data_IF_967287459188
#
_entry.id   IF_967287459188
#
_cell.length_a   1.000
_cell.length_b   1.000
_cell.length_c   1.000
_cell.angle_alpha   90.00
_cell.angle_beta   90.00
_cell.angle_gamma   90.00
#
_symmetry.space_group_name_H-M   'P 1'
#
loop_
_entity.id
_entity.type
_entity.pdbx_description
1 polymer ?
#
# COMPACT_ATOMS: atom_id res chain seq x y z
N UNK A 1 32.09 -15.73 45.58
CA UNK A 1 31.82 -16.83 43.75
C UNK A 1 30.62 -15.53 43.25
N UNK A 2 31.49 -15.25 42.78
CA UNK A 2 30.49 -14.67 41.19
C UNK A 2 31.31 -14.82 39.82
N UNK A 3 30.17 -15.41 39.20
CA UNK A 3 30.46 -15.62 38.21
C UNK A 3 30.33 -14.64 36.87
N UNK A 4 31.37 -14.65 36.05
CA UNK A 4 31.88 -13.50 35.24
C UNK A 4 31.02 -14.18 34.09
N UNK A 5 30.28 -13.02 33.09
CA UNK A 5 30.40 -13.76 31.72
C UNK A 5 30.89 -12.43 30.86
N UNK A 6 31.67 -13.57 30.03
CA UNK A 6 32.39 -12.87 29.34
C UNK A 6 31.75 -12.47 27.55
N UNK A 7 31.69 -11.79 27.20
CA UNK A 7 30.61 -11.38 26.42
C UNK A 7 32.40 -11.25 25.05
N UNK A 8 32.60 -11.40 23.77
CA UNK A 8 33.72 -11.03 22.97
C UNK A 8 32.84 -10.38 21.86
N UNK A 9 33.11 -9.10 22.03
CA UNK A 9 33.38 -7.97 20.83
C UNK A 9 32.35 -8.04 19.79
N UNK A 10 32.29 -6.73 19.74
CA UNK A 10 31.49 -5.56 18.91
C UNK A 10 30.96 -4.41 19.43
N UNK A 11 31.76 -3.74 19.01
CA UNK A 11 31.01 -1.90 19.62
C UNK A 11 30.32 -1.75 18.72
N UNK A 12 29.24 -1.37 19.70
CA UNK A 12 28.15 -0.22 19.31
C UNK A 12 28.21 0.97 19.90
N UNK A 13 28.50 2.53 19.48
CA UNK A 13 28.54 3.46 19.86
C UNK A 13 27.46 4.41 20.29
N UNK A 14 26.89 4.02 21.18
CA UNK A 14 25.70 4.66 22.18
C UNK A 14 26.21 5.92 22.53
N UNK A 15 26.37 7.17 21.93
CA UNK A 15 26.91 8.48 22.68
C UNK A 15 25.36 9.04 22.53
N UNK A 16 25.27 9.55 23.88
CA UNK A 16 25.26 10.96 24.30
C UNK A 16 23.75 12.08 23.81
N UNK A 17 22.52 11.30 24.29
CA UNK A 17 22.15 12.72 24.69
C UNK A 17 22.75 14.40 24.84
N UNK A 18 22.71 15.06 24.02
CA UNK A 18 23.00 16.65 24.42
C UNK A 18 22.09 17.22 23.61
N UNK A 19 20.88 17.86 24.32
CA UNK A 19 20.29 19.02 23.64
C UNK A 19 21.10 20.51 23.13
N UNK A 20 21.41 21.29 22.15
CA UNK A 20 21.63 22.63 22.64
C UNK A 20 20.36 23.42 21.81
N UNK A 21 20.30 24.33 22.40
CA UNK A 21 19.78 26.07 22.28
C UNK A 21 18.90 26.25 21.04
N UNK A 22 17.68 26.53 21.26
CA UNK A 22 17.05 27.84 20.14
C UNK A 22 17.87 28.74 19.97
N UNK A 23 18.07 28.97 18.74
CA UNK A 23 18.39 29.76 17.77
C UNK A 23 17.23 30.54 17.09
N UNK A 24 16.95 31.61 17.60
CA UNK A 24 15.95 32.88 16.72
C UNK A 24 16.90 33.22 15.95
N UNK A 25 16.05 33.48 14.67
CA UNK A 25 16.79 34.07 13.41
C UNK A 25 15.62 34.70 13.25
N UNK A 26 15.21 35.83 12.92
CA UNK A 26 13.75 36.61 13.20
C UNK A 26 14.63 37.26 11.30
N UNK A 27 13.40 37.34 10.84
CA UNK A 27 13.36 38.20 8.98
C UNK A 27 12.46 37.69 8.52
N UNK A 28 11.35 38.85 7.81
CA UNK A 28 10.59 39.46 6.97
C UNK A 28 10.04 38.67 6.08
N UNK A 29 8.64 38.37 6.47
CA UNK A 29 7.99 39.59 6.00
C UNK A 29 7.22 39.40 4.78
N UNK A 30 5.81 38.89 4.86
CA UNK A 30 4.76 39.05 3.64
C UNK A 30 3.17 38.83 4.25
N UNK A 31 2.96 40.45 4.64
CA UNK A 31 1.49 40.42 5.58
C UNK A 31 0.90 40.36 3.81
N UNK A 32 -0.45 39.35 3.74
CA UNK A 32 -1.46 39.40 2.85
C UNK A 32 -2.29 39.00 3.76
N UNK A 33 -2.87 40.22 4.24
CA UNK A 33 -4.11 40.67 4.31
C UNK A 33 -4.79 40.80 2.69
N UNK A 34 -5.92 40.12 2.36
CA UNK A 34 -6.37 40.31 1.47
C UNK A 34 -7.67 40.65 1.85
N UNK A 35 -8.02 41.50 1.84
CA UNK A 35 -9.66 42.26 2.21
C UNK A 35 -10.64 41.43 1.72
N UNK A 36 -11.74 41.23 1.84
CA UNK A 36 -13.21 41.05 1.69
C UNK A 36 -13.44 42.31 0.75
N UNK A 37 -13.44 42.27 -0.46
CA UNK A 37 -14.07 43.30 -1.37
C UNK A 37 -14.95 42.34 -2.04
N UNK A 38 -16.56 43.24 -1.96
CA UNK A 38 -17.69 42.54 -2.61
C UNK A 38 -17.77 43.52 -3.56
N UNK A 39 -18.09 43.11 -4.73
CA UNK A 39 -18.45 43.86 -5.93
C UNK A 39 -19.52 43.00 -6.74
N UNK A 40 -20.93 43.23 -6.59
CA UNK A 40 -22.22 43.11 -7.47
C UNK A 40 -21.98 43.65 -9.10
N UNK A 41 -22.56 42.70 -9.63
CA UNK A 41 -23.63 43.10 -11.20
C UNK A 41 -22.76 44.48 -12.28
N UNK A 42 -22.79 44.30 -13.42
CA UNK A 42 -23.80 44.09 -14.24
C UNK A 42 -23.24 43.42 -16.12
N UNK A 43 -24.00 42.65 -16.48
CA UNK A 43 -23.86 42.71 -18.14
C UNK A 43 -22.80 43.05 -18.92
N UNK A 44 -22.56 41.54 -19.86
CA UNK A 44 -22.70 41.68 -21.12
C UNK A 44 -23.09 40.37 -21.77
N UNK A 45 -24.15 40.07 -22.42
CA UNK A 45 -23.95 39.08 -23.30
C UNK A 45 -22.75 38.51 -24.39
N UNK A 46 -22.57 37.27 -24.31
CA UNK A 46 -22.24 36.60 -25.58
C UNK A 46 -22.20 35.03 -25.83
N UNK A 47 -22.81 34.63 -26.50
CA UNK A 47 -23.09 33.36 -26.67
C UNK A 47 -21.47 32.52 -27.15
N UNK A 48 -21.62 31.16 -27.53
CA UNK A 48 -20.46 30.64 -27.71
C UNK A 48 -20.16 29.94 -29.05
N UNK A 49 -18.70 29.57 -29.19
CA UNK A 49 -18.11 28.46 -29.93
C UNK A 49 -18.39 27.20 -29.47
N UNK A 50 -18.68 26.16 -29.83
CA UNK A 50 -18.36 24.58 -29.37
C UNK A 50 -17.59 24.31 -29.62
N UNK A 51 -16.62 23.74 -28.74
CA UNK A 51 -15.11 23.23 -29.06
C UNK A 51 -14.89 22.06 -28.63
N UNK A 52 -15.93 20.86 -29.14
CA UNK A 52 -15.39 19.61 -28.36
C UNK A 52 -13.68 19.37 -28.23
N UNK A 53 -13.01 18.85 -27.32
CA UNK A 53 -12.17 17.82 -27.40
C UNK A 53 -11.55 17.77 -26.06
N UNK A 54 -12.08 16.67 -25.32
CA UNK A 54 -11.48 16.03 -24.41
C UNK A 54 -10.55 15.29 -24.84
N UNK A 55 -8.91 15.54 -24.08
CA UNK A 55 -8.51 14.56 -24.52
C UNK A 55 -8.13 13.37 -23.37
N UNK A 56 -8.76 12.38 -23.35
CA UNK A 56 -8.75 11.46 -22.17
C UNK A 56 -7.83 11.00 -21.75
N UNK A 57 -7.85 11.19 -20.47
CA UNK A 57 -6.91 10.23 -19.02
C UNK A 57 -7.43 8.84 -19.83
N UNK A 58 -6.30 7.86 -19.69
CA UNK A 58 -6.50 6.49 -20.15
C UNK A 58 -6.85 5.74 -18.71
N UNK A 59 -8.55 5.66 -18.65
CA UNK A 59 -9.23 5.15 -17.54
C UNK A 59 -7.91 3.57 -16.94
N UNK A 60 -7.42 3.83 -15.69
CA UNK A 60 -7.17 2.43 -15.21
C UNK A 60 -8.27 1.39 -15.03
N UNK A 61 -8.21 0.54 -16.11
CA UNK A 61 -9.03 -0.54 -15.97
C UNK A 61 -8.76 -1.22 -14.47
N UNK A 62 -9.16 -1.13 -13.75
CA UNK A 62 -9.56 -1.81 -12.50
C UNK A 62 -10.27 -2.90 -12.90
N UNK A 63 -9.21 -3.98 -13.09
CA UNK A 63 -10.07 -5.24 -13.40
C UNK A 63 -9.94 -5.68 -11.77
N UNK A 64 -11.44 -6.11 -11.46
CA UNK A 64 -11.89 -6.46 -10.40
C UNK A 64 -11.93 -7.87 -11.04
N UNK A 65 -11.14 -8.60 -10.33
CA UNK A 65 -11.05 -10.04 -10.49
C UNK A 65 -11.84 -10.63 -9.41
N UNK A 66 -12.85 -10.92 -9.85
CA UNK A 66 -14.18 -11.57 -8.73
C UNK A 66 -13.44 -13.25 -8.29
N UNK A 67 -12.80 -13.01 -7.72
CA UNK A 67 -11.96 -14.32 -7.00
C UNK A 67 -13.53 -15.10 -6.77
N UNK A 68 -13.88 -16.33 -6.66
CA UNK A 68 -14.86 -17.30 -6.24
C UNK A 68 -14.87 -16.85 -4.61
N UNK A 69 -15.89 -17.02 -3.61
CA UNK A 69 -15.87 -17.18 -1.92
C UNK A 69 -14.87 -18.47 -1.67
N UNK A 70 -14.02 -18.42 -1.24
CA UNK A 70 -12.90 -19.03 -0.51
C UNK A 70 -14.03 -19.73 0.67
N UNK A 71 -14.37 -20.63 0.73
CA UNK A 71 -15.17 -21.49 1.91
C UNK A 71 -14.44 -21.34 3.38
N UNK A 72 -13.87 -20.19 3.98
CA UNK A 72 -13.31 -20.38 5.10
C UNK A 72 -13.62 -18.61 5.03
N UNK A 73 -13.60 -18.51 6.56
CA UNK A 73 -14.29 -17.26 7.70
C UNK A 73 -12.91 -16.27 6.92
N UNK A 74 -11.67 -16.55 5.88
CA UNK A 74 -10.88 -15.55 5.51
C UNK A 74 -11.32 -15.53 3.78
N UNK A 75 -11.65 -14.47 3.34
CA UNK A 75 -11.09 -14.55 2.09
C UNK A 75 -10.23 -13.73 0.97
N UNK A 76 -9.11 -14.25 0.30
CA UNK A 76 -8.03 -13.48 -0.50
C UNK A 76 -9.04 -12.60 -1.35
N UNK A 77 -8.18 -11.68 -2.20
CA UNK A 77 -8.56 -10.97 -3.35
C UNK A 77 -7.47 -10.38 -3.91
N UNK A 78 -7.35 -10.31 -5.32
CA UNK A 78 -6.20 -9.83 -5.76
C UNK A 78 -6.75 -8.22 -6.89
N UNK A 79 -6.17 -7.46 -6.93
CA UNK A 79 -6.16 -6.47 -8.16
C UNK A 79 -4.76 -6.12 -8.19
N UNK A 80 -4.87 -5.34 -9.58
CA UNK A 80 -3.96 -4.70 -10.18
C UNK A 80 -4.18 -2.88 -9.50
N UNK A 81 -2.97 -2.38 -8.55
CA UNK A 81 -3.14 -1.39 -8.41
C UNK A 81 -2.52 -0.22 -9.56
N UNK A 82 -1.60 -0.16 -9.82
CA UNK A 82 -0.79 0.02 -11.22
C UNK A 82 -0.28 -0.78 -12.11
N UNK A 83 0.33 -0.30 -13.35
CA UNK A 83 0.41 -1.00 -14.50
C UNK A 83 1.09 0.17 -15.65
N UNK A 84 2.37 -0.44 -15.99
CA UNK A 84 2.96 0.49 -16.84
C UNK A 84 3.96 -0.59 -17.96
N UNK A 85 4.32 -0.05 -18.93
CA UNK A 85 4.14 -0.93 -20.50
C UNK A 85 5.90 -2.55 -20.00
N UNK A 86 6.59 -1.97 -18.83
CA UNK A 86 7.20 -3.28 -18.54
C UNK A 86 7.00 -3.74 -16.83
N UNK A 87 6.07 -3.42 -16.36
CA UNK A 87 5.69 -3.29 -14.83
C UNK A 87 4.61 -3.55 -14.26
N UNK A 88 4.02 -3.70 -12.75
CA UNK A 88 2.87 -3.54 -12.54
C UNK A 88 3.17 -3.63 -10.96
N UNK A 89 2.21 -2.88 -10.15
CA UNK A 89 1.95 -3.02 -8.78
C UNK A 89 0.65 -3.37 -8.22
N UNK A 90 0.76 -4.64 -7.68
CA UNK A 90 -0.61 -5.55 -7.32
C UNK A 90 -0.64 -5.34 -6.07
N UNK A 91 -2.00 -5.93 -5.46
CA UNK A 91 -2.31 -5.79 -3.96
C UNK A 91 -3.17 -6.78 -3.83
N UNK A 92 -2.57 -7.33 -2.69
CA UNK A 92 -3.43 -8.86 -2.18
C UNK A 92 -4.28 -8.42 -0.50
N UNK A 93 -5.58 -8.64 -1.22
CA UNK A 93 -5.87 -7.88 -0.07
C UNK A 93 -6.91 -9.48 1.25
N UNK A 94 -6.80 -9.89 2.14
CA UNK A 94 -7.04 -10.69 3.20
C UNK A 94 -8.52 -10.16 4.15
N UNK A 95 -9.32 -10.45 3.93
CA UNK A 95 -10.59 -10.13 4.54
C UNK A 95 -11.06 -11.23 5.60
N UNK A 96 -11.38 -10.97 6.71
CA UNK A 96 -11.83 -11.64 7.66
C UNK A 96 -13.46 -11.82 7.76
N UNK A 97 -14.34 -12.76 6.92
CA UNK A 97 -15.54 -12.18 7.33
C UNK A 97 -16.60 -13.33 7.86
N UNK A 98 -15.65 -14.15 8.59
CA UNK A 98 -16.29 -14.96 10.08
C UNK A 98 -16.34 -14.02 11.11
N UNK A 99 -16.78 -14.24 12.28
CA UNK A 99 -16.98 -14.16 13.68
C UNK A 99 -16.18 -13.84 14.99
N UNK A 100 -14.95 -14.68 14.65
CA UNK A 100 -13.76 -15.17 15.39
C UNK A 100 -12.49 -13.99 14.57
N UNK A 101 -11.82 -13.90 15.32
CA UNK A 101 -10.60 -13.27 15.11
C UNK A 101 -9.72 -14.38 14.73
N UNK A 102 -8.87 -14.28 13.68
CA UNK A 102 -7.67 -14.91 13.61
C UNK A 102 -6.51 -14.71 13.70
N UNK A 103 -5.74 -15.65 14.49
CA UNK A 103 -4.73 -14.88 14.98
C UNK A 103 -3.73 -14.94 14.14
N UNK A 104 -3.30 -15.49 13.05
CA UNK A 104 -2.17 -16.04 12.32
C UNK A 104 -3.01 -16.13 11.08
N UNK A 105 -2.08 -15.65 10.13
CA UNK A 105 -2.84 -16.62 8.25
C UNK A 105 -1.66 -16.66 7.55
N UNK A 106 -1.75 -17.50 6.72
CA UNK A 106 -0.53 -17.51 5.76
C UNK A 106 -1.27 -17.53 4.50
N UNK A 107 -0.93 -16.35 3.40
CA UNK A 107 -1.38 -16.48 2.42
C UNK A 107 0.31 -16.67 1.21
N UNK A 108 -0.33 -17.42 0.28
CA UNK A 108 0.84 -18.05 -0.64
C UNK A 108 0.19 -17.58 -2.40
N UNK A 109 0.60 -16.33 -2.93
CA UNK A 109 0.31 -16.65 -4.31
C UNK A 109 1.52 -16.65 -5.38
N UNK A 110 0.96 -17.69 -6.57
CA UNK A 110 2.14 -17.93 -8.06
C UNK A 110 1.89 -17.07 -8.69
N UNK A 111 2.59 -16.14 -9.46
CA UNK A 111 2.58 -15.73 -10.73
C UNK A 111 3.37 -15.61 -11.59
N UNK A 112 2.64 -16.75 -13.07
CA UNK A 112 3.59 -17.04 -13.87
C UNK A 112 3.93 -16.27 -15.14
N UNK A 113 5.11 -16.02 -15.23
CA UNK A 113 5.71 -15.14 -15.84
C UNK A 113 6.06 -13.85 -15.53
N UNK A 114 6.32 -13.41 -14.60
CA UNK A 114 6.87 -12.26 -13.76
C UNK A 114 7.75 -12.52 -12.85
N UNK A 115 8.15 -11.18 -12.34
CA UNK A 115 9.65 -11.19 -11.59
C UNK A 115 8.95 -10.05 -10.83
N UNK A 116 8.92 -10.55 -9.58
CA UNK A 116 8.10 -9.50 -8.07
C UNK A 116 10.00 -8.83 -7.53
N UNK A 117 9.65 -7.77 -7.78
CA UNK A 117 10.97 -7.24 -6.86
C UNK A 117 10.95 -6.68 -6.26
N UNK A 118 9.98 -6.14 -5.16
CA UNK A 118 9.70 -6.07 -3.89
C UNK A 118 8.20 -6.04 -3.14
N UNK A 119 8.12 -6.15 -1.83
CA UNK A 119 6.78 -6.90 -1.55
C UNK A 119 7.08 -5.94 -0.29
N UNK A 120 5.45 -5.06 0.09
CA UNK A 120 5.46 -4.24 1.12
C UNK A 120 3.74 -4.39 1.27
N UNK A 121 3.81 -4.57 3.07
CA UNK A 121 2.19 -3.46 3.86
C UNK A 121 2.21 -2.33 3.85
N UNK A 122 1.03 -1.52 3.07
CA UNK A 122 0.67 -0.38 3.67
C UNK A 122 0.39 -0.02 5.19
N UNK A 123 -0.47 -1.00 5.82
CA UNK A 123 -0.42 -1.24 6.99
C UNK A 123 0.65 -1.49 8.21
N UNK A 124 1.65 -2.35 7.93
CA UNK A 124 2.65 -2.98 8.19
C UNK A 124 1.98 -4.28 9.18
N UNK A 125 0.75 -4.80 8.67
CA UNK A 125 -0.26 -5.63 9.92
C UNK A 125 0.43 -6.71 8.95
N UNK A 126 1.18 -7.01 7.76
CA UNK A 126 1.71 -7.96 6.82
C UNK A 126 3.10 -8.21 6.64
N UNK A 127 3.39 -9.17 7.17
CA UNK A 127 5.06 -9.78 6.70
C UNK A 127 4.88 -9.82 5.23
N UNK A 128 5.54 -9.64 4.53
CA UNK A 128 5.65 -10.59 3.03
C UNK A 128 7.12 -11.13 2.96
N UNK A 129 7.05 -11.94 2.23
CA UNK A 129 8.47 -12.13 1.09
C UNK A 129 8.36 -13.04 -0.29
N UNK A 130 9.23 -12.57 -1.16
CA UNK A 130 8.96 -12.87 -2.56
C UNK A 130 10.24 -13.81 -2.98
N UNK A 131 9.50 -14.59 -3.65
CA UNK A 131 10.78 -15.54 -5.12
C UNK A 131 10.09 -15.62 -6.14
N UNK A 132 11.13 -15.12 -6.90
CA UNK A 132 11.14 -14.92 -8.53
C UNK A 132 9.25 -14.88 -8.42
N UNK A 133 8.40 -15.27 -9.54
CA UNK A 133 6.89 -15.28 -9.46
C UNK A 133 5.97 -15.17 -8.32
N UNK A 134 6.64 -16.10 -6.79
CA UNK A 134 6.26 -16.09 -5.88
C UNK A 134 5.61 -15.40 -4.59
N UNK A 135 4.73 -14.79 -3.72
CA UNK A 135 4.50 -13.92 -2.54
C UNK A 135 3.84 -14.94 -1.67
N UNK A 136 4.83 -14.85 -0.60
CA UNK A 136 4.38 -15.79 0.66
C UNK A 136 4.07 -14.53 1.69
N UNK A 137 3.47 -14.58 2.27
CA UNK A 137 2.50 -13.35 3.49
C UNK A 137 2.29 -14.13 4.96
N UNK A 138 2.44 -13.92 5.76
CA UNK A 138 2.03 -13.92 7.22
C UNK A 138 1.81 -12.50 7.82
N UNK A 139 -0.12 -12.44 8.26
CA UNK A 139 -0.57 -11.28 8.65
C UNK A 139 -0.91 -11.88 9.93
N UNK A 140 -1.27 -10.83 10.76
CA UNK A 140 -2.30 -10.93 12.17
C UNK A 140 -3.34 -10.27 12.27
N UNK A 141 -4.00 -10.73 12.67
CA UNK A 141 -5.15 -10.13 13.31
C UNK A 141 -6.01 -9.38 12.59
N UNK A 142 -6.84 -9.66 11.87
CA UNK A 142 -8.52 -9.38 11.06
C UNK A 142 -9.00 -9.63 11.62
N UNK A 143 -9.71 -8.88 12.58
CA UNK A 143 -10.91 -8.73 13.52
C UNK A 143 -11.93 -9.07 12.64
N UNK A 144 -12.88 -9.65 12.84
CA UNK A 144 -14.50 -9.88 12.28
C UNK A 144 -14.54 -8.65 11.39
N UNK A 145 -14.71 -8.54 9.46
CA UNK A 145 -14.79 -7.32 9.29
C UNK A 145 -13.75 -6.37 9.02
N UNK A 146 -12.27 -7.04 9.58
CA UNK A 146 -11.48 -6.42 9.22
C UNK A 146 -10.15 -6.95 7.80
N UNK A 147 -9.41 -5.88 6.92
CA UNK A 147 -9.33 -6.32 6.30
C UNK A 147 -7.44 -5.87 6.34
N UNK A 148 -6.66 -6.57 6.17
CA UNK A 148 -5.16 -6.67 5.95
C UNK A 148 -4.61 -6.97 4.87
N UNK A 149 -3.81 -5.57 3.98
CA UNK A 149 -3.18 -5.43 2.45
C UNK A 149 -1.91 -5.81 2.66
N UNK A 150 -1.18 -6.56 1.40
CA UNK A 150 -0.24 -6.68 0.62
C UNK A 150 0.10 -6.11 -0.37
N UNK A 151 1.32 -5.65 -0.91
CA UNK A 151 1.20 -5.00 -1.88
C UNK A 151 2.54 -5.41 -2.17
N UNK A 152 2.59 -5.24 -3.87
CA UNK A 152 3.99 -5.74 -4.82
C UNK A 152 4.44 -4.78 -5.77
N UNK A 153 5.75 -4.90 -6.21
CA UNK A 153 6.12 -4.60 -7.41
C UNK A 153 6.31 -5.71 -8.42
N UNK A 154 5.74 -6.09 -9.41
CA UNK A 154 6.42 -6.84 -10.64
C UNK A 154 6.77 -6.26 -11.86
N UNK A 155 8.00 -6.94 -12.20
CA UNK A 155 8.29 -7.06 -13.78
C UNK A 155 7.55 -8.09 -14.71
N UNK A 156 7.00 -7.58 -16.09
CA UNK A 156 6.26 -8.67 -16.53
C UNK A 156 4.77 -8.14 -16.77
N UNK A 157 4.11 -8.67 -17.80
CA UNK A 157 2.58 -8.41 -18.21
C UNK A 157 1.72 -8.87 -16.79
N UNK A 158 1.01 -7.86 -16.33
CA UNK A 158 -0.04 -7.76 -15.60
C UNK A 158 -1.03 -8.87 -15.26
N UNK A 159 -1.23 -9.88 -14.37
CA UNK A 159 -2.04 -10.81 -14.57
C UNK A 159 -2.72 -11.51 -13.09
N UNK A 160 -3.83 -12.44 -13.06
CA UNK A 160 -4.46 -12.99 -12.05
C UNK A 160 -3.07 -14.08 -11.22
N UNK A 161 -2.98 -14.53 -9.99
CA UNK A 161 -2.25 -15.53 -9.83
C UNK A 161 -2.75 -16.94 -10.22
N UNK A 162 -1.91 -17.39 -10.91
CA UNK A 162 -2.22 -19.17 -11.17
C UNK A 162 -2.57 -19.78 -10.30
N UNK A 163 -2.17 -20.42 -8.96
CA UNK A 163 -2.20 -20.33 -7.81
C UNK A 163 -2.13 -19.63 -6.21
N UNK A 164 -3.12 -19.41 -5.36
CA UNK A 164 -3.33 -18.81 -4.55
C UNK A 164 -4.00 -19.87 -3.46
N UNK A 165 -3.24 -19.77 -2.22
CA UNK A 165 -3.54 -20.35 -1.05
C UNK A 165 -3.76 -19.86 0.31
N UNK A 166 -5.08 -19.70 0.83
CA UNK A 166 -5.29 -19.17 2.01
C UNK A 166 -5.23 -20.10 3.46
N UNK A 167 -4.26 -20.28 4.19
CA UNK A 167 -4.30 -21.58 5.41
C UNK A 167 -4.58 -22.88 4.55
N UNK A 168 -3.59 -22.62 3.56
CA UNK A 168 -3.57 -24.30 3.00
C UNK A 168 -4.60 -24.76 2.22
N UNK A 169 -5.78 -23.18 1.47
CA UNK A 169 -6.99 -23.80 1.30
C UNK A 169 -6.88 -23.27 -0.07
N UNK A 170 -7.67 -23.35 -0.76
CA UNK A 170 -7.75 -22.25 -2.55
C UNK A 170 -8.38 -20.95 -2.25
N UNK A 171 -7.58 -20.16 -2.49
CA UNK A 171 -8.40 -19.10 -2.95
C UNK A 171 -8.74 -19.23 -4.25
#
# INVERSE_FOLDING_TARGET
>A
MRCELVWPEGVAPCLRLRRPAVLALTGIGVVCGFSFVAVQATGESSTPPAGTSSSGSPGRSAQSSTSPPSSGTLSASFSISNSWGSGFIGTLTVVNRGESVVPLWRLSARFPGVVIRSVWSPSGAVNGAHSGGRIDGIGRVPGPGQSAQLSFQAEGQPGAPAACSLNGRSC
#
